data_IF_021349712469
#
_entry.id   IF_021349712469
#
_cell.length_a   1.000
_cell.length_b   1.000
_cell.length_c   1.000
_cell.angle_alpha   90.00
_cell.angle_beta   90.00
_cell.angle_gamma   90.00
#
_symmetry.space_group_name_H-M   'P 1'
#
loop_
_entity.id
_entity.type
_entity.pdbx_description
1 polymer ?
#
# COMPACT_ATOMS: atom_id res chain seq x y z
N UNK A 1 -10.14 -6.15 9.23
CA UNK A 1 -8.72 -5.81 8.51
C UNK A 1 -8.84 -4.99 7.01
N UNK A 2 -8.80 -6.41 6.33
CA UNK A 2 -8.57 -5.84 4.35
C UNK A 2 -10.11 -4.82 4.13
N UNK A 3 -11.12 -5.38 3.99
CA UNK A 3 -12.10 -4.67 4.19
C UNK A 3 -12.28 -3.26 4.67
N UNK A 4 -11.83 -2.96 6.05
CA UNK A 4 -12.21 -1.73 6.45
C UNK A 4 -10.97 -0.83 5.87
N UNK A 5 -9.73 -1.41 5.69
CA UNK A 5 -8.35 -0.83 5.01
C UNK A 5 -9.12 0.14 3.81
N UNK A 6 -9.71 -1.10 2.90
CA UNK A 6 -10.59 -1.04 1.23
C UNK A 6 -11.55 -0.12 1.44
N UNK A 7 -12.49 0.24 2.45
CA UNK A 7 -13.41 1.28 3.05
C UNK A 7 -12.99 2.61 3.43
N UNK A 8 -11.70 2.23 3.87
CA UNK A 8 -11.31 3.93 4.26
C UNK A 8 -11.10 4.40 2.86
N UNK A 9 -10.12 3.29 2.32
CA UNK A 9 -9.62 4.16 1.19
C UNK A 9 -10.56 4.51 0.45
N UNK A 10 -11.99 3.85 0.08
CA UNK A 10 -13.20 4.60 -0.68
C UNK A 10 -13.31 5.91 -0.55
N UNK A 11 -13.88 5.91 1.06
CA UNK A 11 -14.50 7.29 1.30
C UNK A 11 -13.77 8.63 1.14
N UNK A 12 -11.88 8.01 1.37
CA UNK A 12 -11.09 9.32 1.07
C UNK A 12 -11.12 9.70 -0.85
N UNK A 13 -11.26 8.73 -1.75
CA UNK A 13 -11.57 8.76 -3.10
C UNK A 13 -12.44 9.91 -3.41
N UNK A 14 -13.58 9.27 -2.34
CA UNK A 14 -15.25 10.16 -2.98
C UNK A 14 -14.60 11.08 -2.35
N UNK A 15 -14.56 11.71 -0.86
CA UNK A 15 -13.98 13.35 -0.03
C UNK A 15 -12.94 14.00 -1.56
N UNK A 16 -11.79 13.56 -1.68
CA UNK A 16 -11.58 13.58 -2.94
C UNK A 16 -12.05 14.38 -4.31
N UNK A 17 -12.96 13.51 -4.81
CA UNK A 17 -14.04 13.44 -6.26
C UNK A 17 -14.79 14.65 -5.55
N UNK A 18 -15.47 14.96 -4.48
CA UNK A 18 -16.76 15.71 -3.97
C UNK A 18 -16.12 17.33 -3.27
N UNK A 19 -14.93 17.27 -3.15
CA UNK A 19 -13.68 18.44 -3.07
C UNK A 19 -12.83 19.17 -3.56
N UNK A 20 -12.42 18.53 -4.57
CA UNK A 20 -11.65 18.46 -5.30
C UNK A 20 -9.99 18.77 -5.30
N UNK A 21 -9.75 18.12 -3.80
CA UNK A 21 -8.60 18.49 -2.97
C UNK A 21 -8.04 17.07 -3.09
N UNK A 22 -6.74 17.43 -3.26
CA UNK A 22 -5.82 15.70 -2.79
C UNK A 22 -6.38 15.37 -1.29
N UNK A 23 -7.20 13.80 -1.59
CA UNK A 23 -7.15 13.39 0.01
C UNK A 23 -6.28 13.34 0.90
N UNK A 24 -6.56 13.66 1.98
CA UNK A 24 -5.82 13.64 3.53
C UNK A 24 -6.02 12.06 3.82
N UNK A 25 -4.69 11.45 3.64
CA UNK A 25 -4.20 9.85 4.53
C UNK A 25 -4.59 9.99 5.57
N UNK A 26 -5.62 8.88 6.10
CA UNK A 26 -5.92 8.49 6.93
C UNK A 26 -4.53 8.03 7.87
N UNK A 27 -4.41 8.22 9.31
CA UNK A 27 -3.26 7.37 10.12
C UNK A 27 -3.25 6.22 9.57
N UNK A 28 -2.62 5.04 8.97
CA UNK A 28 -2.30 3.91 8.35
C UNK A 28 -1.78 2.62 9.26
N UNK A 29 -1.40 3.83 9.92
CA UNK A 29 -0.66 3.05 10.96
C UNK A 29 -1.09 2.01 11.59
N UNK A 30 -2.30 2.20 12.23
CA UNK A 30 -2.47 0.94 12.77
C UNK A 30 -3.18 -0.28 12.08
N UNK A 31 -4.26 0.07 10.63
CA UNK A 31 -4.37 -1.06 10.13
C UNK A 31 -3.15 -1.92 9.51
N UNK A 32 -1.67 -1.02 9.22
CA UNK A 32 -0.84 -1.68 8.47
C UNK A 32 -0.04 -2.58 9.91
N UNK A 33 -0.14 -2.20 11.30
CA UNK A 33 0.43 -3.15 11.98
C UNK A 33 -0.39 -4.38 12.65
N UNK A 34 -2.05 -4.08 12.19
CA UNK A 34 -3.00 -5.23 12.49
C UNK A 34 -2.69 -6.22 10.94
N UNK A 35 -2.49 -5.85 10.44
CA UNK A 35 -2.19 -6.60 8.86
C UNK A 35 -0.53 -7.18 8.61
N UNK A 36 0.46 -6.49 9.35
CA UNK A 36 1.61 -7.28 9.92
C UNK A 36 1.60 -8.33 10.71
N UNK A 37 1.15 -7.80 11.82
CA UNK A 37 0.86 -9.24 12.78
C UNK A 37 0.12 -10.63 12.48
N UNK A 38 -0.36 -10.27 10.93
CA UNK A 38 -1.34 -11.45 10.74
C UNK A 38 -0.36 -11.65 9.60
N UNK A 39 0.49 -11.22 8.70
CA UNK A 39 0.96 -11.91 7.62
C UNK A 39 2.61 -12.20 8.37
N UNK A 40 3.07 -12.17 9.75
CA UNK A 40 4.12 -12.65 10.33
C UNK A 40 4.32 -13.66 10.14
N UNK A 41 3.45 -14.86 10.33
CA UNK A 41 3.49 -15.88 10.25
C UNK A 41 3.78 -16.67 9.03
N UNK A 42 4.31 -16.00 7.98
CA UNK A 42 4.39 -16.23 6.37
C UNK A 42 5.43 -15.32 6.07
N UNK A 43 6.54 -14.84 6.76
CA UNK A 43 7.36 -14.05 6.33
C UNK A 43 7.07 -12.81 5.92
N UNK A 44 5.74 -11.85 5.91
CA UNK A 44 5.03 -10.95 4.90
C UNK A 44 5.11 -9.76 5.71
N UNK A 45 5.57 -8.51 5.73
CA UNK A 45 5.14 -7.31 5.69
C UNK A 45 4.57 -7.15 4.59
N UNK A 46 3.76 -5.50 5.29
CA UNK A 46 3.09 -4.91 4.74
C UNK A 46 3.76 -3.11 4.12
N UNK A 47 3.26 -2.89 3.49
CA UNK A 47 3.44 -1.25 3.54
C UNK A 47 2.79 -0.24 2.81
N UNK A 48 1.66 0.20 3.33
CA UNK A 48 0.48 1.09 2.80
C UNK A 48 1.92 2.03 2.15
N UNK A 49 1.44 2.99 0.75
CA UNK A 49 2.01 4.42 0.50
C UNK A 49 0.72 4.86 0.18
N UNK A 50 0.58 6.22 0.70
CA UNK A 50 -0.22 7.32 0.31
C UNK A 50 -0.19 7.42 -1.44
N UNK A 51 0.54 7.44 -1.76
CA UNK A 51 0.75 8.00 -3.47
C UNK A 51 2.07 9.24 -3.41
N UNK A 52 3.00 9.43 -2.67
CA UNK A 52 3.93 9.97 -2.74
C UNK A 52 5.28 8.67 -2.97
N UNK A 53 6.03 9.41 -3.57
CA UNK A 53 7.58 8.98 -4.24
C UNK A 53 7.15 8.16 -5.56
N UNK A 54 7.87 7.64 -5.95
CA UNK A 54 8.84 7.35 -7.48
C UNK A 54 7.81 5.86 -7.87
N UNK A 55 7.07 5.44 -7.21
CA UNK A 55 5.98 4.14 -7.49
C UNK A 55 4.50 4.57 -7.33
N UNK A 56 4.29 5.03 -6.37
CA UNK A 56 2.83 5.47 -6.40
C UNK A 56 2.64 6.78 -6.78
N UNK A 57 1.91 7.05 -7.95
CA UNK A 57 0.76 7.75 -8.60
C UNK A 57 -0.36 8.51 -7.47
N UNK A 58 -0.55 7.50 -7.08
CA UNK A 58 -2.04 6.82 -5.83
C UNK A 58 -2.27 5.78 -4.95
N UNK A 59 -2.43 5.64 -4.41
CA UNK A 59 -2.85 4.68 -3.09
C UNK A 59 -2.23 3.52 -3.81
N UNK A 60 -1.61 2.61 -3.06
CA UNK A 60 -1.39 1.44 -2.80
C UNK A 60 -0.70 0.64 -1.51
N UNK A 61 -0.70 -0.48 -1.40
CA UNK A 61 -0.24 -1.83 -0.40
C UNK A 61 0.51 -2.43 -1.76
N UNK A 62 1.95 -2.50 -0.31
CA UNK A 62 2.85 -3.90 -1.06
C UNK A 62 3.25 -4.70 0.07
N UNK A 63 3.04 -5.93 0.09
CA UNK A 63 3.23 -6.83 0.68
C UNK A 63 4.90 -7.92 0.14
N UNK A 64 5.24 -7.51 0.93
CA UNK A 64 6.89 -7.88 0.85
C UNK A 64 7.10 -9.28 1.78
N UNK A 65 8.46 -9.74 1.06
CA UNK A 65 8.84 -11.30 1.88
C UNK A 65 10.08 -10.67 2.94
N UNK A 66 9.59 -10.32 4.34
CA UNK A 66 10.20 -9.39 5.22
C UNK A 66 11.56 -10.45 5.52
N UNK A 67 11.06 -11.71 5.99
CA UNK A 67 11.84 -12.73 6.22
C UNK A 67 13.08 -13.19 5.13
N UNK A 68 12.83 -12.85 3.97
CA UNK A 68 13.98 -12.94 2.72
C UNK A 68 14.71 -12.02 2.42
N UNK A 69 14.11 -10.28 2.19
CA UNK A 69 14.45 -9.13 1.98
C UNK A 69 15.06 -8.31 3.74
N UNK A 70 14.85 -8.84 4.55
CA UNK A 70 15.50 -8.53 5.90
C UNK A 70 14.29 -6.50 6.14
N UNK A 71 14.32 -6.81 7.53
CA UNK A 71 13.48 -5.32 7.97
C UNK A 71 14.17 -4.12 7.51
N UNK A 72 15.42 -3.56 7.49
CA UNK A 72 16.09 -3.08 6.77
C UNK A 72 15.69 -2.37 5.49
N UNK A 73 15.39 -3.38 4.47
CA UNK A 73 15.05 -3.22 2.96
C UNK A 73 13.55 -2.78 3.01
N UNK A 74 12.74 -3.69 4.28
CA UNK A 74 11.51 -3.20 3.88
C UNK A 74 10.95 -1.69 4.46
N UNK A 75 11.69 -1.18 5.07
CA UNK A 75 12.03 0.34 5.87
C UNK A 75 12.57 1.14 4.95
N UNK A 76 13.51 0.54 4.61
CA UNK A 76 14.71 2.09 4.60
C UNK A 76 14.86 1.82 2.64
N UNK A 77 14.52 0.27 1.84
CA UNK A 77 14.55 0.60 0.44
C UNK A 77 12.93 0.80 0.02
N UNK A 78 13.25 1.16 -1.45
CA UNK A 78 12.04 1.49 -2.27
C UNK A 78 11.50 0.55 -3.01
N UNK A 79 10.75 -0.18 -2.44
CA UNK A 79 10.38 -1.42 -3.35
C UNK A 79 9.75 -1.32 -4.63
N UNK A 80 10.58 -1.41 -5.57
CA UNK A 80 9.98 -1.60 -7.15
C UNK A 80 9.47 -2.70 -7.63
N UNK A 81 9.10 -2.52 -8.89
CA UNK A 81 9.29 -3.94 -9.76
C UNK A 81 10.35 -4.68 -10.45
N UNK A 82 11.19 -4.06 -9.82
CA UNK A 82 12.91 -4.84 -10.68
C UNK A 82 13.57 -4.77 -9.62
N UNK A 83 13.08 -4.95 -8.08
CA UNK A 83 14.05 -4.58 -6.83
C UNK A 83 13.03 -5.68 -5.38
N UNK A 84 13.12 -6.86 -5.67
CA UNK A 84 12.50 -7.49 -4.11
C UNK A 84 11.44 -8.81 -4.59
N UNK A 85 10.92 -9.58 -3.79
CA UNK A 85 9.60 -10.06 -4.02
C UNK A 85 8.31 -9.94 -3.66
N UNK A 86 7.92 -9.00 -3.93
CA UNK A 86 6.26 -8.84 -3.26
C UNK A 86 4.75 -9.06 -4.24
N UNK A 87 3.84 -8.85 -3.45
CA UNK A 87 2.58 -8.43 -4.33
C UNK A 87 1.89 -6.86 -4.13
N UNK A 88 1.50 -6.34 -5.18
CA UNK A 88 1.29 -5.13 -5.35
C UNK A 88 0.07 -5.03 -5.85
N UNK A 89 -0.55 -4.25 -5.24
CA UNK A 89 -2.15 -3.62 -5.09
C UNK A 89 -2.53 -2.14 -5.11
N UNK A 90 -2.66 -1.69 -6.68
CA UNK A 90 -3.08 -0.39 -6.45
C UNK A 90 -3.84 -0.41 -7.42
N UNK A 91 -4.02 1.16 -7.01
CA UNK A 91 -5.20 2.08 -8.15
C UNK A 91 -4.93 3.75 -9.30
N UNK A 92 -4.83 3.56 -10.43
CA UNK A 92 -4.90 4.47 -10.84
C UNK A 92 -5.55 5.19 -10.93
N UNK A 93 -5.80 6.48 -10.45
CA UNK A 93 -7.07 7.23 -10.60
C UNK A 93 -7.16 8.08 -11.59
N UNK A 94 -6.23 8.51 -11.87
CA UNK A 94 -5.91 9.28 -13.33
C UNK A 94 -6.72 8.57 -14.10
N UNK A 95 -6.43 7.20 -14.51
CA UNK A 95 -6.85 6.56 -15.63
C UNK A 95 -8.44 5.61 -14.76
N UNK A 96 -8.78 5.71 -13.80
CA UNK A 96 -9.41 4.77 -13.48
C UNK A 96 -9.51 2.96 -13.36
N UNK A 97 -8.33 2.74 -13.19
CA UNK A 97 -7.85 1.58 -13.38
C UNK A 97 -7.13 1.16 -12.34
N UNK A 98 -7.36 -0.32 -11.20
CA UNK A 98 -6.77 -1.24 -10.90
C UNK A 98 -5.71 -1.89 -10.82
N UNK A 99 -4.55 -1.92 -10.60
CA UNK A 99 -3.62 -2.41 -11.48
C UNK A 99 -2.79 -3.93 -9.94
N UNK A 100 -2.77 -4.94 -10.70
CA UNK A 100 -2.50 -6.17 -9.80
C UNK A 100 -0.85 -6.23 -10.18
N UNK A 101 0.23 -6.45 -9.73
CA UNK A 101 1.60 -7.30 -10.07
C UNK A 101 1.90 -7.85 -8.77
N UNK A 102 2.45 -9.08 -9.58
CA UNK A 102 3.27 -10.12 -8.73
C UNK A 102 4.79 -10.25 -9.55
N UNK A 103 5.54 -9.96 -8.41
CA UNK A 103 7.48 -9.37 -9.11
C UNK A 103 8.33 -10.00 -7.78
#
# INVERSE_FOLDING_TARGET
MLREFVASIDAKVQEGKQTGKKPKIPKYASCQNGLNEFLAPWGYACKISPGTGLLSHGPSIAFCRQDILGEGFINGEKPTPKKGFYIWLAYDWCNDKKIFIFA
#
